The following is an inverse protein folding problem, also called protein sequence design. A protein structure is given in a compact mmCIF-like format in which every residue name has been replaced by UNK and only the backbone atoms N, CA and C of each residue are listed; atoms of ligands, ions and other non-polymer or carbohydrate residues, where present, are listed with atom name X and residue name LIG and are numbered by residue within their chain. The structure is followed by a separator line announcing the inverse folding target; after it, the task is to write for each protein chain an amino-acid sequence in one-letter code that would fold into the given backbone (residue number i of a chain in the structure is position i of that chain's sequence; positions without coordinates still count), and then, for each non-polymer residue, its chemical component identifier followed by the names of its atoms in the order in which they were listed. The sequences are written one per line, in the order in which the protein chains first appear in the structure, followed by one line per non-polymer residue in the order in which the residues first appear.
data_IF_124408172510
#
_entry.id   IF_124408172510
#
_cell.length_a   1.000
_cell.length_b   1.000
_cell.length_c   1.000
_cell.angle_alpha   90.00
_cell.angle_beta   90.00
_cell.angle_gamma   90.00
#
_symmetry.space_group_name_H-M   'P 1'
#
loop_
_entity.id
_entity.type
_entity.pdbx_description
1 polymer ?
#
# COMPACT_ATOMS: atom_id res chain seq x y z
N UNK A 1 13.17 -4.88 22.96
CA UNK A 1 11.95 -5.52 22.65
C UNK A 1 10.64 -4.93 23.09
N UNK A 2 9.92 -3.76 21.98
CA UNK A 2 8.58 -3.23 22.31
C UNK A 2 7.58 -3.96 21.93
N UNK A 3 6.95 -5.16 22.54
CA UNK A 3 5.56 -5.18 22.07
C UNK A 3 4.58 -4.05 21.65
N UNK A 4 3.88 -3.71 20.51
CA UNK A 4 2.77 -3.14 20.26
C UNK A 4 1.70 -3.77 20.11
N UNK A 5 0.77 -3.61 21.52
CA UNK A 5 -0.50 -4.53 21.88
C UNK A 5 -1.10 -3.44 20.80
N UNK A 6 -1.69 -4.23 20.16
CA UNK A 6 -3.16 -4.01 19.36
C UNK A 6 -4.13 -2.99 20.65
N UNK A 7 -4.20 -1.13 20.58
CA UNK A 7 -4.83 -0.74 21.38
C UNK A 7 -6.84 -1.27 21.68
N UNK A 8 -7.18 -1.08 22.60
CA UNK A 8 -8.45 -1.38 22.80
C UNK A 8 -9.58 -0.64 22.51
N UNK A 9 -9.09 0.59 21.30
CA UNK A 9 -9.75 1.33 20.45
C UNK A 9 -9.84 1.02 19.01
N UNK A 10 -9.47 -0.33 18.58
CA UNK A 10 -9.83 -0.91 17.85
C UNK A 10 -11.38 -1.62 17.45
N UNK A 11 -11.59 -1.67 19.11
CA UNK A 11 -13.53 -1.45 18.85
C UNK A 11 -14.15 -0.40 17.85
N UNK A 12 -14.82 -0.85 16.96
CA UNK A 12 -15.41 0.15 16.71
C UNK A 12 -15.50 0.84 15.09
N UNK A 13 -14.87 0.06 13.79
CA UNK A 13 -14.66 0.34 12.85
C UNK A 13 -15.59 -0.70 11.91
N UNK A 14 -16.52 -0.61 11.90
CA UNK A 14 -17.60 -1.26 10.46
C UNK A 14 -16.66 -1.61 9.39
N UNK A 15 -16.49 -2.73 8.84
CA UNK A 15 -16.20 -2.93 7.50
C UNK A 15 -16.35 -4.21 6.97
N UNK A 16 -16.18 -4.46 5.99
CA UNK A 16 -15.91 -6.15 5.05
C UNK A 16 -14.76 -6.83 5.08
N UNK A 17 -14.39 -7.93 5.85
CA UNK A 17 -13.23 -8.46 5.40
C UNK A 17 -12.92 -8.81 3.55
N UNK A 18 -11.83 -8.70 2.76
CA UNK A 18 -11.72 -8.85 1.91
C UNK A 18 -11.02 -9.46 1.76
N UNK A 19 -10.10 -10.48 0.59
CA UNK A 19 -9.28 -10.60 0.11
C UNK A 19 -8.60 -9.74 -1.23
N UNK A 20 -7.70 -9.30 -1.05
CA UNK A 20 -6.34 -8.01 -1.65
C UNK A 20 -5.48 -8.94 -1.89
N UNK A 21 -4.77 -8.93 -3.94
CA UNK A 21 -3.73 -8.77 -4.20
C UNK A 21 -3.45 -7.39 -4.78
N UNK A 22 -2.02 -7.15 -4.97
CA UNK A 22 -1.36 -6.14 -5.39
C UNK A 22 -0.48 -6.02 -5.91
N UNK A 23 0.17 -4.97 -6.62
CA UNK A 23 1.21 -4.78 -7.37
C UNK A 23 1.56 -3.39 -7.55
N UNK A 24 2.96 -3.09 -6.84
CA UNK A 24 3.51 -2.08 -6.50
C UNK A 24 4.82 -1.96 -7.28
N UNK A 25 4.68 -0.95 -8.04
CA UNK A 25 6.14 -0.42 -8.58
C UNK A 25 6.60 1.28 -8.05
N UNK A 26 7.97 1.50 -8.07
CA UNK A 26 8.45 2.41 -7.80
C UNK A 26 9.81 2.84 -8.37
N UNK A 27 9.80 4.41 -8.57
CA UNK A 27 11.22 4.86 -9.29
C UNK A 27 11.79 4.31 -8.22
N UNK A 28 13.60 4.25 -9.19
CA UNK A 28 15.18 3.90 -8.61
C UNK A 28 15.33 4.64 -7.10
N UNK A 29 14.62 6.24 -7.38
CA UNK A 29 15.14 7.31 -6.12
C UNK A 29 14.58 6.41 -5.43
N UNK A 30 13.19 5.94 -5.19
CA UNK A 30 12.55 5.96 -4.02
C UNK A 30 13.06 4.80 -3.14
N UNK A 31 12.97 4.99 -1.84
CA UNK A 31 13.08 3.99 -0.50
C UNK A 31 11.42 4.00 0.11
N UNK A 32 11.04 2.67 -0.02
CA UNK A 32 10.03 2.14 0.90
C UNK A 32 10.39 2.14 2.32
N UNK A 33 9.84 2.73 3.61
CA UNK A 33 10.33 2.21 4.69
C UNK A 33 9.73 0.69 4.98
N UNK A 34 10.55 0.11 5.82
CA UNK A 34 10.20 -0.79 6.40
C UNK A 34 8.97 -1.11 7.26
N UNK A 35 8.14 -1.98 7.06
CA UNK A 35 6.83 -2.48 7.74
C UNK A 35 5.90 -0.76 7.65
N UNK A 36 6.21 -0.24 6.14
CA UNK A 36 5.90 1.57 6.25
C UNK A 36 4.37 1.00 5.30
N UNK A 37 4.38 0.11 4.41
CA UNK A 37 3.17 0.00 3.63
C UNK A 37 1.91 -1.17 4.31
N UNK A 38 0.95 -0.27 4.14
CA UNK A 38 -0.54 -1.36 4.77
C UNK A 38 -1.64 -1.09 3.90
N UNK A 39 -2.28 -1.98 3.67
CA UNK A 39 -3.73 -1.89 2.95
C UNK A 39 -4.90 -2.64 3.80
N UNK A 40 -5.77 -1.14 4.20
CA UNK A 40 -7.04 -1.79 4.88
C UNK A 40 -6.66 -2.54 6.11
N UNK A 41 -5.88 -1.73 7.12
CA UNK A 41 -5.24 -2.13 8.36
C UNK A 41 -4.15 -3.52 8.47
N UNK A 42 -4.05 -4.11 7.14
CA UNK A 42 -3.26 -5.01 7.05
C UNK A 42 -1.76 -4.55 6.83
N UNK A 43 -0.82 -5.26 7.57
CA UNK A 43 0.83 -4.89 7.02
C UNK A 43 1.10 -5.58 5.74
N UNK A 44 1.83 -5.24 4.46
CA UNK A 44 2.23 -5.64 3.42
C UNK A 44 3.30 -6.25 3.92
N UNK A 45 4.09 -7.47 3.42
CA UNK A 45 5.18 -7.92 3.99
C UNK A 45 6.37 -7.95 2.22
N UNK A 46 6.77 -6.82 2.24
CA UNK A 46 7.36 -6.09 0.85
C UNK A 46 8.55 -7.16 0.64
N UNK A 47 9.12 -7.55 1.74
CA UNK A 47 10.35 -8.60 1.28
C UNK A 47 10.13 -9.85 0.77
N UNK A 48 8.92 -10.07 1.23
CA UNK A 48 8.45 -11.43 0.70
C UNK A 48 7.51 -11.28 -0.89
N UNK A 49 7.46 -10.21 -1.21
CA UNK A 49 6.83 -9.92 -1.97
C UNK A 49 7.51 -9.12 -3.50
N UNK A 50 8.88 -9.03 -2.93
CA UNK A 50 9.62 -8.30 -3.69
C UNK A 50 9.81 -9.50 -5.12
N UNK A 51 9.82 -8.12 -6.38
CA UNK A 51 10.46 -9.49 -7.21
C UNK A 51 11.92 -9.35 -7.40
N UNK A 52 12.88 -9.66 -8.67
CA UNK A 52 14.40 -9.96 -8.72
C UNK A 52 14.58 -8.33 -9.38
N UNK A 53 13.59 -7.30 -9.83
CA UNK A 53 13.75 -6.17 -9.69
C UNK A 53 13.92 -5.49 -8.53
N UNK A 54 14.05 -4.58 -7.79
CA UNK A 54 14.24 -4.38 -6.67
C UNK A 54 12.96 -2.86 -6.29
N UNK A 55 12.30 -2.83 -7.59
CA UNK A 55 11.33 -1.52 -7.89
C UNK A 55 10.00 -2.05 -8.05
N UNK A 56 9.88 -3.56 -8.21
CA UNK A 56 8.65 -3.99 -8.38
C UNK A 56 8.51 -5.05 -7.21
N UNK A 57 7.06 -4.74 -6.47
CA UNK A 57 6.47 -5.94 -5.48
C UNK A 57 5.24 -6.80 -5.62
N UNK A 58 5.06 -7.76 -5.95
CA UNK A 58 3.55 -8.29 -6.04
C UNK A 58 3.45 -9.25 -5.36
N UNK A 59 1.95 -8.83 -4.45
CA UNK A 59 1.45 -10.66 -4.20
C UNK A 59 2.14 -11.86 -4.93
N UNK A 60 2.69 -12.95 -4.92
CA UNK A 60 2.93 -14.10 -5.48
C UNK A 60 2.30 -15.14 -5.62
N UNK A 61 1.48 -15.82 -6.75
CA UNK A 61 0.90 -16.92 -7.02
C UNK A 61 -0.51 -16.71 -6.55
N UNK A 62 -1.09 -17.50 -5.67
CA UNK A 62 -2.59 -17.86 -5.42
C UNK A 62 -2.29 -17.19 -3.82
N UNK A 63 -1.69 -16.70 -3.28
CA UNK A 63 -1.55 -15.67 -2.23
C UNK A 63 -2.59 -14.24 -2.38
N UNK A 64 -3.18 -14.05 -1.23
CA UNK A 64 -3.51 -13.00 -0.60
C UNK A 64 -3.78 -12.57 0.54
N UNK A 65 -3.90 -10.95 0.90
CA UNK A 65 -4.15 -10.17 2.10
C UNK A 65 -5.64 -10.44 2.29
N UNK A 66 -5.55 -10.64 3.46
CA UNK A 66 -6.87 -10.62 4.10
C UNK A 66 -7.41 -8.77 4.67
N UNK A 67 -8.01 -8.04 4.03
CA UNK A 67 -7.52 -6.49 4.53
C UNK A 67 -9.39 -6.02 4.93
N UNK A 68 -9.02 -4.85 5.94
CA UNK A 68 -11.24 -4.27 5.91
C UNK A 68 -11.06 -3.38 4.94
N UNK A 69 -11.95 -3.84 4.66
CA UNK A 69 -12.90 -2.72 3.95
C UNK A 69 -13.63 -1.71 4.67
N UNK A 70 -13.57 -0.62 4.55
CA UNK A 70 -14.29 0.40 5.03
C UNK A 70 -15.59 1.20 4.44
N UNK A 71 -16.66 1.35 5.09
CA UNK A 71 -17.82 2.07 4.48
C UNK A 71 -17.28 2.88 2.74
N UNK A 72 -15.87 3.78 3.34
CA UNK A 72 -15.66 5.04 2.10
C UNK A 72 -15.06 4.34 2.00
N UNK A 73 -14.65 2.66 1.60
CA UNK A 73 -13.28 2.15 0.69
C UNK A 73 -12.25 1.41 1.61
N UNK A 74 -10.92 1.22 1.18
CA UNK A 74 -9.80 0.70 1.33
C UNK A 74 -8.73 1.64 1.66
N UNK A 75 -8.37 1.45 3.00
CA UNK A 75 -7.30 2.94 3.62
C UNK A 75 -5.93 2.12 2.98
N UNK A 76 -5.06 3.28 2.40
CA UNK A 76 -3.69 2.54 1.72
C UNK A 76 -2.74 3.95 2.33
N UNK A 77 -1.76 3.10 2.73
CA UNK A 77 -0.47 4.07 3.44
C UNK A 77 0.55 3.26 2.87
N UNK A 78 1.23 4.15 2.60
CA UNK A 78 2.70 3.64 2.28
C UNK A 78 3.88 5.03 2.68
N UNK A 79 4.49 4.82 3.59
CA UNK A 79 5.72 5.99 3.56
C UNK A 79 6.81 5.30 2.72
N UNK A 80 7.57 6.57 2.16
CA UNK A 80 8.19 6.39 1.22
C UNK A 80 9.52 7.82 1.31
N UNK A 81 10.48 7.23 0.83
CA UNK A 81 11.37 8.69 0.55
C UNK A 81 11.36 8.59 -0.78
N UNK A 82 11.90 9.96 -1.40
CA UNK A 82 12.68 9.97 -2.80
C UNK A 82 13.32 11.20 -3.46
N UNK A 83 13.48 11.61 -4.17
CA UNK A 83 14.06 13.09 -5.11
C UNK A 83 12.71 13.31 -5.60
N UNK A 84 12.04 15.08 -5.75
CA UNK A 84 11.45 15.29 -6.50
C UNK A 84 10.96 15.10 -7.69
N UNK A 85 10.17 14.74 -7.98
CA UNK A 85 9.58 14.17 -9.48
C UNK A 85 9.71 12.62 -9.28
N UNK A 86 10.23 11.64 -8.50
CA UNK A 86 9.99 10.63 -8.01
C UNK A 86 8.45 10.01 -7.76
N UNK A 87 8.42 8.76 -7.91
CA UNK A 87 6.68 8.19 -7.88
C UNK A 87 7.21 6.80 -7.42
N UNK A 88 5.60 6.45 -6.85
CA UNK A 88 5.30 4.93 -7.04
C UNK A 88 3.84 4.91 -7.74
N UNK A 89 3.39 3.56 -8.17
CA UNK A 89 2.19 3.07 -8.50
C UNK A 89 1.78 1.68 -8.13
N UNK A 90 0.56 1.61 -7.80
CA UNK A 90 -0.06 0.92 -7.19
C UNK A 90 -1.69 0.12 -7.81
N UNK A 91 -1.54 -0.86 -7.94
CA UNK A 91 -3.08 -1.53 -8.92
C UNK A 91 -3.41 -2.37 -7.05
N UNK A 92 -4.67 -2.53 -7.25
CA UNK A 92 -5.31 -3.47 -6.38
C UNK A 92 -6.33 -3.78 -6.79
N UNK A 93 -5.95 -5.47 -6.20
CA UNK A 93 -7.48 -6.26 -7.15
C UNK A 93 -8.58 -6.96 -5.80
N UNK A 94 -9.40 -7.01 -5.60
CA UNK A 94 -10.05 -7.51 -4.58
C UNK A 94 -10.87 -8.86 -5.36
N UNK A 95 -10.85 -9.87 -5.02
CA UNK A 95 -11.08 -10.84 -5.37
C UNK A 95 -10.55 -11.50 -6.83
N UNK A 96 -10.19 -10.64 -7.42
CA UNK A 96 -9.46 -10.59 -8.90
C UNK A 96 -10.22 -9.60 -9.47
N UNK A 97 -10.74 -8.59 -9.05
CA UNK A 97 -10.91 -7.47 -10.14
C UNK A 97 -10.67 -6.34 -9.37
N UNK A 98 -10.36 -5.23 -10.52
CA UNK A 98 -9.75 -3.98 -9.91
C UNK A 98 -10.55 -3.49 -9.14
N UNK A 99 -9.73 -2.25 -8.19
CA UNK A 99 -10.75 -2.10 -6.81
C UNK A 99 -10.81 -0.62 -7.45
N UNK A 100 -10.07 0.29 -8.63
CA UNK A 100 -10.85 1.46 -9.15
C UNK A 100 -10.75 1.09 -10.77
N UNK A 101 -10.80 2.20 -11.25
CA UNK A 101 -10.70 2.18 -12.55
C UNK A 101 -9.34 3.12 -12.85
N UNK A 102 -8.04 2.57 -12.43
CA UNK A 102 -6.48 2.49 -13.24
C UNK A 102 -5.71 2.95 -11.70
N UNK A 103 -4.70 2.92 -12.06
CA UNK A 103 -3.51 2.50 -11.41
C UNK A 103 -3.34 3.15 -10.26
N UNK A 104 -3.47 3.49 -8.98
CA UNK A 104 -3.08 4.55 -8.43
C UNK A 104 -1.78 5.17 -8.73
N UNK A 105 -1.37 6.75 -8.59
CA UNK A 105 -0.21 6.63 -8.83
C UNK A 105 0.07 8.01 -8.50
N UNK A 106 1.38 8.31 -7.60
CA UNK A 106 1.71 9.51 -6.31
C UNK A 106 3.37 9.67 -7.02
N UNK A 107 3.40 11.33 -6.79
CA UNK A 107 4.55 11.57 -7.01
C UNK A 107 5.26 12.04 -5.53
N UNK A 108 6.26 12.44 -5.37
CA UNK A 108 7.16 13.26 -4.36
C UNK A 108 7.30 14.40 -4.13
N UNK A 109 6.53 15.14 -3.37
CA UNK A 109 6.66 16.73 -3.45
C UNK A 109 8.23 17.46 -3.49
N UNK A 110 7.97 18.59 -3.66
CA UNK A 110 9.91 19.35 -3.68
C UNK A 110 10.35 19.19 -2.34
N UNK A 111 10.07 18.11 -1.67
CA UNK A 111 10.57 18.00 0.05
C UNK A 111 11.22 16.15 -0.03
N UNK A 112 10.45 15.68 -1.37
CA UNK A 112 11.00 14.19 -1.48
C UNK A 112 10.04 13.39 -0.63
N UNK A 113 9.02 13.84 -0.21
CA UNK A 113 7.82 13.60 0.82
C UNK A 113 6.55 12.90 -0.34
N UNK A 114 6.06 11.83 0.47
CA UNK A 114 5.02 11.64 -0.90
C UNK A 114 3.55 12.66 -0.93
N UNK A 115 3.55 13.16 -1.76
CA UNK A 115 2.59 14.42 -2.38
C UNK A 115 0.86 13.86 -1.95
N UNK A 116 0.48 13.43 -0.65
CA UNK A 116 -1.03 13.02 -0.80
C UNK A 116 -1.91 14.51 -1.23
N UNK A 117 -1.81 15.73 -1.25
CA UNK A 117 -2.52 16.22 -2.10
C UNK A 117 -2.67 16.05 -4.14
N UNK A 118 -2.01 15.39 -4.48
CA UNK A 118 -1.92 15.43 -5.56
C UNK A 118 -2.56 14.10 -5.66
N UNK A 119 -3.33 13.69 -5.08
CA UNK A 119 -4.28 12.17 -5.28
C UNK A 119 -5.48 12.47 -6.65
N UNK A 120 -4.56 12.40 -7.90
CA UNK A 120 -5.69 12.71 -9.19
C UNK A 120 -6.63 11.36 -8.94
N UNK A 121 -7.87 10.96 -9.07
CA UNK A 121 -8.67 10.23 -8.59
C UNK A 121 -9.12 9.93 -10.47
#
# INVERSE_FOLDING_TARGET
MKLFTLSATARGKTGKIIAVSYSLKKSAGVSLSDNGFNIGYTNINLDQDQSTDPNIFSTKGKQKYLCLMEEEGLQVTLYANGMSGDYWTLDILVDGVPLNEGTIKVYTDTKGHLDYDKLIK
#
